data_IF_772492271326
#
_entry.id   IF_772492271326
#
_cell.length_a   1.000
_cell.length_b   1.000
_cell.length_c   1.000
_cell.angle_alpha   90.00
_cell.angle_beta   90.00
_cell.angle_gamma   90.00
#
_symmetry.space_group_name_H-M   'P 1'
#
loop_
_entity.id
_entity.type
_entity.pdbx_description
1 polymer ?
#
# COMPACT_ATOMS: atom_id res chain seq x y z
N UNK A 1 2.36 28.67 -9.68
CA UNK A 1 3.35 27.26 -9.08
C UNK A 1 2.81 25.85 -9.72
N UNK A 2 3.57 25.11 -10.17
CA UNK A 2 3.65 24.21 -10.12
C UNK A 2 3.26 22.88 -9.46
N UNK A 3 2.90 22.25 -9.24
CA UNK A 3 2.20 20.87 -8.19
C UNK A 3 3.39 20.06 -7.14
N UNK A 4 4.37 20.20 -8.05
CA UNK A 4 5.86 19.36 -7.55
C UNK A 4 6.33 20.81 -6.85
N UNK A 5 6.72 21.89 -7.05
CA UNK A 5 7.12 23.19 -6.38
C UNK A 5 6.34 23.56 -4.85
N UNK A 6 4.73 23.02 -5.03
CA UNK A 6 3.62 22.87 -3.73
C UNK A 6 4.23 21.99 -2.68
N UNK A 7 4.35 20.92 -3.44
CA UNK A 7 4.94 19.91 -2.20
C UNK A 7 6.05 19.78 -2.12
N UNK A 8 7.29 20.59 -2.43
CA UNK A 8 8.75 20.95 -1.78
C UNK A 8 8.58 21.92 -0.65
N UNK A 9 7.62 22.93 -0.93
CA UNK A 9 7.37 23.69 0.43
C UNK A 9 6.75 23.21 1.20
N UNK A 10 5.60 22.89 0.83
CA UNK A 10 5.18 21.99 2.36
C UNK A 10 5.92 20.82 2.53
N UNK A 11 6.73 20.30 2.44
CA UNK A 11 8.06 19.66 3.03
C UNK A 11 8.57 20.16 3.53
N UNK A 12 9.16 21.19 3.21
CA UNK A 12 10.07 22.19 4.17
C UNK A 12 9.47 22.94 4.86
N UNK A 13 8.47 23.32 5.13
CA UNK A 13 7.39 23.88 6.43
C UNK A 13 7.46 22.77 7.36
N UNK A 14 7.46 21.76 6.88
CA UNK A 14 6.95 20.75 7.75
C UNK A 14 8.16 20.18 8.56
N UNK A 15 9.25 20.26 8.00
CA UNK A 15 10.12 20.10 8.97
C UNK A 15 11.06 21.17 9.97
N UNK A 16 10.21 22.10 9.26
CA UNK A 16 10.30 23.61 10.82
C UNK A 16 8.78 23.68 11.50
N UNK A 17 7.92 22.18 11.35
CA UNK A 17 7.23 22.24 12.46
C UNK A 17 5.73 22.51 12.59
N UNK A 18 5.96 23.43 10.82
CA UNK A 18 4.70 23.91 10.61
C UNK A 18 3.43 22.67 10.07
N UNK A 19 2.26 22.84 10.69
CA UNK A 19 0.98 22.23 10.50
C UNK A 19 0.96 22.51 8.50
N UNK A 20 0.08 21.63 7.67
CA UNK A 20 -0.14 21.78 6.55
C UNK A 20 -0.84 22.95 6.35
N UNK A 21 -2.10 23.34 7.34
CA UNK A 21 -2.57 24.64 6.80
C UNK A 21 -2.27 25.83 7.19
N UNK A 22 -1.24 25.97 8.18
CA UNK A 22 -0.18 27.35 8.62
C UNK A 22 0.80 27.25 7.74
N UNK A 23 1.35 25.74 6.88
CA UNK A 23 2.11 25.93 6.27
C UNK A 23 1.57 26.78 4.77
N UNK A 24 0.58 25.88 3.90
CA UNK A 24 -0.63 26.71 3.16
C UNK A 24 -0.67 28.08 3.27
N UNK A 25 -0.72 28.45 4.14
CA UNK A 25 -0.89 29.95 4.72
C UNK A 25 0.17 30.75 4.28
N UNK A 26 1.42 30.28 4.92
CA UNK A 26 2.53 30.96 4.58
C UNK A 26 3.07 30.42 2.65
N UNK A 27 2.83 29.63 2.22
CA UNK A 27 2.59 29.77 0.65
C UNK A 27 1.83 31.04 0.20
N UNK A 28 0.58 30.84 0.39
CA UNK A 28 0.07 31.83 0.04
C UNK A 28 -0.02 33.43 0.22
N UNK A 29 0.66 33.50 1.62
CA UNK A 29 1.11 35.17 1.63
C UNK A 29 2.40 35.30 0.73
N UNK A 30 3.23 34.37 0.72
CA UNK A 30 4.45 34.41 -0.33
C UNK A 30 3.97 34.94 -2.09
N UNK A 31 3.38 33.44 -2.53
CA UNK A 31 2.67 33.39 -3.91
C UNK A 31 1.52 33.38 -4.52
N UNK A 32 0.75 34.36 -3.99
CA UNK A 32 -0.51 35.09 -3.83
C UNK A 32 -1.90 34.36 -3.37
N UNK A 33 -2.82 34.57 -3.30
CA UNK A 33 -4.17 34.15 -2.38
C UNK A 33 -4.53 32.65 -3.18
N UNK A 34 -4.81 31.64 -2.95
CA UNK A 34 -5.11 29.98 -3.29
C UNK A 34 -4.10 29.52 -4.26
N UNK A 35 -3.14 29.67 -3.59
CA UNK A 35 -2.05 28.93 -4.88
C UNK A 35 -2.04 27.09 -4.15
N UNK A 36 -2.30 26.83 -2.86
CA UNK A 36 -2.91 25.58 -2.53
C UNK A 36 -4.20 25.64 -1.89
N UNK A 37 -5.27 25.00 -2.20
CA UNK A 37 -6.23 24.91 -1.50
C UNK A 37 -6.20 23.95 -0.62
N UNK A 38 -6.84 24.13 0.88
CA UNK A 38 -6.90 23.42 1.99
C UNK A 38 -7.06 21.91 2.08
N UNK A 39 -8.00 21.44 1.10
CA UNK A 39 -8.36 20.29 0.98
C UNK A 39 -7.55 19.68 0.32
N UNK A 40 -6.66 20.11 -1.07
CA UNK A 40 -5.36 19.64 -1.39
C UNK A 40 -4.59 19.18 -0.05
N UNK A 41 -4.07 20.11 0.44
CA UNK A 41 -3.07 20.33 1.54
C UNK A 41 -3.31 19.11 2.75
N UNK A 42 -5.06 18.94 3.15
CA UNK A 42 -5.60 17.73 3.48
C UNK A 42 -5.28 16.89 3.20
N UNK A 43 -5.66 16.42 1.72
CA UNK A 43 -5.73 14.97 0.96
C UNK A 43 -4.15 14.76 1.41
N UNK A 44 -3.19 15.53 0.86
CA UNK A 44 -1.68 15.09 0.80
C UNK A 44 -1.35 14.43 2.38
N UNK A 45 -1.89 15.49 3.33
CA UNK A 45 -1.67 14.83 4.64
C UNK A 45 -2.26 13.94 5.32
N UNK A 46 -3.45 12.73 4.44
CA UNK A 46 -4.20 12.18 5.00
C UNK A 46 -3.20 10.91 4.44
N UNK A 47 -2.98 10.97 2.83
CA UNK A 47 -2.33 10.12 2.09
C UNK A 47 -0.87 9.51 2.91
N UNK A 48 -0.18 10.68 3.46
CA UNK A 48 0.98 10.88 4.03
C UNK A 48 1.13 10.32 5.43
N UNK A 49 -0.25 10.57 6.40
CA UNK A 49 0.00 9.53 7.50
C UNK A 49 -1.17 8.57 7.34
N UNK A 50 -1.75 7.88 6.08
CA UNK A 50 -1.85 6.56 5.69
C UNK A 50 -0.73 5.87 5.81
N UNK A 51 0.53 6.61 5.27
CA UNK A 51 1.83 5.64 4.92
C UNK A 51 2.45 5.04 6.27
N UNK A 52 2.36 5.64 7.52
CA UNK A 52 3.12 5.56 8.80
C UNK A 52 2.36 5.49 9.74
N UNK A 53 1.05 5.36 10.10
CA UNK A 53 0.22 4.95 11.08
C UNK A 53 -1.10 3.90 11.07
N UNK A 54 -1.33 3.15 12.24
CA UNK A 54 -1.89 1.86 12.09
C UNK A 54 -3.25 1.70 11.65
N UNK A 55 -3.79 2.79 10.78
CA UNK A 55 -4.98 2.98 10.59
C UNK A 55 -5.62 3.27 8.96
N UNK A 56 -5.05 1.98 7.96
CA UNK A 56 -5.09 1.94 6.43
C UNK A 56 -4.56 1.05 6.31
N UNK A 57 -4.80 -0.37 6.82
CA UNK A 57 -4.37 -1.15 6.39
C UNK A 57 -5.38 -2.25 4.83
N UNK A 58 -5.09 -1.89 3.33
CA UNK A 58 -5.64 -2.16 2.65
C UNK A 58 -4.88 -4.03 2.60
N UNK A 59 -5.97 -4.56 2.44
CA UNK A 59 -6.08 -6.02 2.07
C UNK A 59 -5.87 -6.42 0.68
N UNK A 60 -4.56 -5.91 0.64
CA UNK A 60 -4.29 -6.09 -1.48
C UNK A 60 -3.48 -7.25 -1.52
N UNK A 61 -3.92 -8.49 -2.31
CA UNK A 61 -3.63 -9.68 -2.51
C UNK A 61 -3.23 -9.48 -4.02
N UNK A 62 -2.14 -9.94 -4.48
CA UNK A 62 -1.91 -10.00 -5.89
C UNK A 62 -0.91 -11.33 -6.24
N UNK A 63 -0.60 -11.80 -7.72
CA UNK A 63 -0.03 -13.11 -7.69
C UNK A 63 0.24 -12.06 -9.48
N UNK A 64 1.31 -12.96 -10.09
CA UNK A 64 2.29 -12.58 -10.75
C UNK A 64 0.72 -12.53 -12.35
N UNK A 65 -0.28 -13.14 -12.19
CA UNK A 65 -1.81 -12.99 -12.80
C UNK A 65 -2.02 -11.55 -12.78
N UNK A 66 -1.92 -10.65 -11.28
CA UNK A 66 -3.02 -9.75 -11.15
C UNK A 66 -3.64 -10.00 -9.62
N UNK A 67 -4.31 -8.80 -9.63
CA UNK A 67 -5.09 -8.71 -8.07
C UNK A 67 -5.64 -9.95 -8.03
N UNK A 68 -5.79 -10.25 -6.84
CA UNK A 68 -6.81 -11.75 -6.22
C UNK A 68 -8.31 -11.16 -5.81
N UNK A 69 -7.47 -10.20 -4.37
CA UNK A 69 -8.74 -9.66 -3.54
C UNK A 69 -7.96 -8.44 -3.62
N UNK A 70 -8.73 -6.87 -2.97
CA UNK A 70 -8.45 -5.89 -2.40
C UNK A 70 -9.78 -5.34 -1.71
N UNK A 71 -9.49 -4.70 -0.48
CA UNK A 71 -10.68 -3.98 0.03
C UNK A 71 -10.04 -3.11 0.69
N UNK A 72 -10.57 -1.79 1.07
CA UNK A 72 -10.26 -0.51 1.26
C UNK A 72 -11.18 -0.58 2.81
N UNK A 73 -10.31 -0.29 4.12
CA UNK A 73 -10.87 -0.15 5.75
C UNK A 73 -11.58 0.86 5.71
N UNK A 74 -12.72 0.94 6.26
CA UNK A 74 -13.74 2.25 6.29
C UNK A 74 -13.25 3.01 7.35
N UNK A 75 -13.30 4.47 6.96
CA UNK A 75 -12.77 5.58 7.70
C UNK A 75 -12.90 5.67 9.05
N UNK A 76 -11.74 5.55 9.82
CA UNK A 76 -12.22 5.93 11.68
C UNK A 76 -12.07 4.32 12.19
N UNK A 77 -11.86 3.53 11.72
CA UNK A 77 -11.42 1.98 12.39
C UNK A 77 -9.90 2.01 12.13
N UNK A 78 -9.34 1.73 13.42
CA UNK A 78 -8.00 1.37 13.61
C UNK A 78 -7.81 -0.12 13.16
N UNK A 79 -6.81 -0.49 12.34
CA UNK A 79 -6.54 -2.00 11.68
C UNK A 79 -6.31 -2.50 13.41
N UNK A 80 -7.62 -3.36 14.07
CA UNK A 80 -7.30 -4.38 15.27
C UNK A 80 -6.90 -6.16 14.19
N UNK A 81 -6.40 -6.76 15.28
CA UNK A 81 -6.54 -7.73 15.16
C UNK A 81 -7.52 -8.60 14.16
N UNK A 82 -8.87 -8.10 15.16
CA UNK A 82 -10.46 -8.91 14.77
C UNK A 82 -10.44 -8.25 12.91
N UNK A 83 -10.02 -7.06 12.62
CA UNK A 83 -10.33 -6.43 11.14
C UNK A 83 -9.25 -6.64 10.20
N UNK A 84 -8.54 -7.69 10.69
CA UNK A 84 -7.59 -8.69 9.30
C UNK A 84 -7.70 -10.13 9.27
N UNK A 85 -8.70 -10.58 10.23
CA UNK A 85 -9.49 -11.49 10.03
C UNK A 85 -10.23 -12.20 9.04
N UNK A 86 -11.39 -11.13 9.07
CA UNK A 86 -11.98 -11.37 8.48
C UNK A 86 -12.06 -11.62 6.18
N UNK A 87 -10.78 -10.69 6.06
CA UNK A 87 -10.81 -10.16 4.93
C UNK A 87 -9.66 -12.20 4.32
N UNK A 88 -9.20 -12.30 5.45
CA UNK A 88 -8.28 -13.87 5.08
C UNK A 88 -9.29 -14.54 4.34
N UNK A 89 -10.12 -14.86 5.29
CA UNK A 89 -11.60 -15.92 4.55
C UNK A 89 -11.82 -15.62 3.00
N UNK A 90 -12.07 -14.37 2.71
CA UNK A 90 -12.60 -13.65 1.62
C UNK A 90 -11.93 -13.34 0.44
N UNK A 91 -10.14 -13.05 1.15
CA UNK A 91 -9.12 -13.86 0.30
C UNK A 91 -9.13 -15.30 -0.30
N UNK A 92 -8.97 -16.08 0.45
CA UNK A 92 -9.33 -17.75 0.57
C UNK A 92 -10.14 -17.95 -0.16
N UNK A 93 -11.01 -17.47 -0.02
CA UNK A 93 -12.87 -17.83 -1.14
C UNK A 93 -12.26 -17.57 -2.55
N UNK A 94 -11.72 -15.86 -2.63
CA UNK A 94 -11.25 -15.78 -3.95
C UNK A 94 -10.35 -16.15 -4.84
N UNK A 95 -9.17 -17.09 -4.20
CA UNK A 95 -8.45 -18.03 -5.14
C UNK A 95 -8.92 -19.02 -5.07
N UNK A 96 -9.68 -19.43 -4.22
CA UNK A 96 -10.64 -20.70 -4.54
C UNK A 96 -11.46 -20.57 -6.09
N UNK A 97 -12.03 -19.57 -5.90
CA UNK A 97 -12.74 -19.24 -7.14
C UNK A 97 -12.19 -19.34 -8.26
N UNK A 98 -10.62 -17.80 -8.10
CA UNK A 98 -10.02 -17.54 -9.40
C UNK A 98 -9.23 -19.16 -9.74
N UNK A 99 -8.76 -19.42 -8.71
CA UNK A 99 -7.25 -20.54 -9.32
C UNK A 99 -7.53 -21.66 -8.05
N UNK A 100 -9.09 -22.59 -8.98
CA UNK A 100 -8.90 -23.81 -8.30
C UNK A 100 -8.22 -25.26 -7.52
N UNK A 101 -7.01 -25.07 -8.89
CA UNK A 101 -6.10 -25.86 -8.84
C UNK A 101 -5.64 -25.84 -7.49
N UNK A 102 -4.83 -24.57 -7.40
CA UNK A 102 -3.89 -23.75 -6.34
C UNK A 102 -4.83 -24.68 -4.92
N UNK A 103 -5.93 -24.45 -4.47
CA UNK A 103 -6.17 -25.07 -3.04
C UNK A 103 -6.60 -26.78 -3.32
N UNK A 104 -6.27 -27.05 -4.53
CA UNK A 104 -6.63 -28.40 -4.21
C UNK A 104 -5.11 -29.02 -3.78
N UNK A 105 -4.00 -28.54 -4.82
CA UNK A 105 -2.88 -29.33 -5.06
C UNK A 105 -1.30 -28.96 -4.92
N UNK A 106 -1.39 -27.37 -4.05
CA UNK A 106 -0.52 -26.70 -4.06
C UNK A 106 -0.42 -25.68 -2.92
N UNK A 107 0.80 -25.61 -1.92
CA UNK A 107 1.08 -24.94 -1.04
C UNK A 107 1.67 -23.64 -2.14
N UNK A 108 0.44 -22.85 -1.90
CA UNK A 108 1.11 -21.76 -1.76
C UNK A 108 1.66 -20.35 -0.85
N UNK A 109 2.81 -19.72 -1.33
CA UNK A 109 3.76 -18.99 -0.48
C UNK A 109 2.88 -17.20 -0.36
N UNK A 110 2.48 -17.49 0.80
CA UNK A 110 1.68 -15.78 1.06
C UNK A 110 3.15 -15.02 1.74
N UNK A 111 3.51 -13.94 1.16
CA UNK A 111 4.21 -12.65 1.82
C UNK A 111 3.21 -11.77 2.09
N UNK A 112 3.93 -11.18 3.67
CA UNK A 112 3.35 -10.37 3.97
C UNK A 112 4.57 -9.23 5.01
N UNK A 113 4.29 -7.97 4.98
CA UNK A 113 5.29 -7.22 5.62
C UNK A 113 5.01 -7.64 7.55
N UNK A 114 5.73 -7.43 8.40
CA UNK A 114 6.40 -7.54 9.39
C UNK A 114 5.17 -6.66 10.48
N UNK A 115 3.93 -6.15 9.75
CA UNK A 115 3.25 -5.10 10.25
C UNK A 115 2.61 -6.03 11.71
N UNK A 116 2.28 -5.42 13.08
CA UNK A 116 1.69 -5.86 14.03
C UNK A 116 0.78 -6.50 13.71
N UNK A 117 -0.48 -6.06 13.51
CA UNK A 117 -1.80 -7.12 12.80
C UNK A 117 -1.57 -8.26 12.16
N UNK A 118 -0.38 -7.85 11.47
CA UNK A 118 -0.05 -9.60 9.95
C UNK A 118 0.77 -10.89 11.06
N UNK A 119 1.81 -10.15 11.51
CA UNK A 119 2.31 -10.77 12.57
C UNK A 119 1.83 -11.13 13.95
N UNK A 120 0.74 -10.85 14.27
CA UNK A 120 -0.51 -11.01 15.55
C UNK A 120 -0.37 -12.65 15.60
N UNK A 121 -0.95 -13.32 16.73
CA UNK A 121 -0.85 -14.75 17.05
C UNK A 121 -1.99 -15.01 16.57
N UNK A 122 -3.16 -14.23 16.57
CA UNK A 122 -3.95 -14.92 16.06
C UNK A 122 -4.62 -15.09 14.23
N UNK A 123 -4.02 -14.12 14.02
CA UNK A 123 -3.51 -14.11 12.26
C UNK A 123 -2.75 -14.95 11.58
N UNK A 124 -1.50 -15.39 12.05
CA UNK A 124 -0.63 -16.42 12.48
C UNK A 124 -1.43 -17.74 12.44
N UNK A 125 -2.26 -18.25 13.19
CA UNK A 125 -2.81 -19.10 13.72
C UNK A 125 -4.30 -19.74 12.55
N UNK A 126 -4.76 -18.45 12.28
CA UNK A 126 -5.54 -18.99 11.26
C UNK A 126 -5.31 -18.57 9.71
N UNK A 127 -3.85 -18.09 9.49
CA UNK A 127 -3.40 -18.66 8.08
C UNK A 127 -2.72 -19.97 8.50
N UNK A 128 -2.37 -20.65 9.46
CA UNK A 128 -1.94 -21.97 9.65
C UNK A 128 -3.44 -23.19 9.23
N UNK A 129 -4.63 -22.28 9.39
CA UNK A 129 -5.98 -23.06 8.98
C UNK A 129 -6.40 -23.29 7.51
N UNK A 130 -5.92 -22.17 6.66
CA UNK A 130 -5.61 -22.11 5.40
C UNK A 130 -4.56 -23.00 4.49
N UNK A 131 -4.68 -24.57 4.87
CA UNK A 131 -4.31 -25.71 4.14
C UNK A 131 -3.42 -25.43 2.87
N UNK A 132 -3.98 -24.62 2.19
CA UNK A 132 -3.49 -24.13 1.20
C UNK A 132 -2.43 -23.14 0.91
N UNK A 133 -2.12 -22.64 2.59
CA UNK A 133 -0.85 -21.32 2.36
C UNK A 133 0.02 -21.51 3.20
N UNK A 134 0.93 -21.13 2.80
CA UNK A 134 2.30 -21.11 3.78
C UNK A 134 2.64 -19.74 3.88
N UNK A 135 2.93 -19.03 5.18
CA UNK A 135 3.43 -17.84 5.57
C UNK A 135 4.85 -18.00 5.50
N UNK A 136 5.90 -16.81 4.30
CA UNK A 136 6.94 -16.87 4.08
C UNK A 136 7.55 -16.08 4.95
N UNK A 137 8.56 -16.36 5.53
CA UNK A 137 9.28 -15.58 6.96
C UNK A 137 9.52 -14.28 5.89
N UNK A 138 9.86 -12.99 6.36
CA UNK A 138 9.98 -12.17 6.11
C UNK A 138 10.55 -11.12 7.49
N UNK A 139 11.84 -10.42 7.19
CA UNK A 139 11.92 -9.51 7.84
C UNK A 139 11.87 -8.28 8.26
N UNK A 140 11.86 -7.83 9.59
CA UNK A 140 11.14 -6.47 10.17
C UNK A 140 11.57 -5.52 9.32
N UNK A 141 10.18 -4.56 9.42
CA UNK A 141 10.51 -2.99 8.31
C UNK A 141 11.05 -3.46 7.31
N UNK A 142 10.75 -4.04 6.11
CA UNK A 142 11.78 -4.34 5.04
C UNK A 142 11.06 -4.75 3.69
N UNK A 143 10.29 -2.79 4.02
CA UNK A 143 9.57 -2.72 3.09
C UNK A 143 10.19 -2.58 1.34
N UNK A 144 11.30 -2.14 1.05
CA UNK A 144 12.17 -2.32 -0.60
C UNK A 144 11.83 -3.76 -0.60
N UNK A 145 11.53 -5.14 -0.02
CA UNK A 145 11.38 -6.46 -0.03
C UNK A 145 10.49 -6.72 -0.34
N UNK A 146 9.16 -5.56 -0.31
CA UNK A 146 7.42 -6.07 -0.58
C UNK A 146 7.36 -5.64 -1.58
N UNK A 147 6.56 -6.51 -2.96
CA UNK A 147 6.31 -6.16 -4.20
C UNK A 147 5.04 -5.28 -4.67
N UNK A 148 4.56 -5.05 -3.29
CA UNK A 148 3.55 -4.11 -3.57
C UNK A 148 4.16 -2.72 -3.38
N UNK A 149 5.05 -2.46 -2.10
CA UNK A 149 5.23 -1.40 -1.76
C UNK A 149 6.44 -0.49 -2.98
N UNK A 150 7.59 -1.40 -3.37
CA UNK A 150 8.30 -1.01 -4.40
C UNK A 150 7.52 -0.48 -5.64
N UNK A 151 6.52 -1.79 -6.01
CA UNK A 151 5.94 -1.51 -7.67
C UNK A 151 4.56 -1.11 -7.68
N UNK A 152 3.86 -1.70 -6.95
CA UNK A 152 2.44 -1.83 -7.69
C UNK A 152 1.75 -0.47 -6.53
N UNK A 153 2.07 0.02 -5.72
CA UNK A 153 1.84 1.11 -4.73
C UNK A 153 2.85 2.52 -5.43
N UNK A 154 3.42 2.49 -5.39
CA UNK A 154 4.38 3.54 -7.01
C UNK A 154 3.72 3.78 -7.72
N UNK A 155 3.00 2.43 -8.73
CA UNK A 155 2.52 2.76 -9.96
C UNK A 155 0.77 2.82 -10.11
N UNK A 156 0.60 3.08 -8.40
CA UNK A 156 -0.88 3.43 -8.40
C UNK A 156 -0.75 4.98 -7.86
N UNK A 157 0.13 5.33 -7.26
CA UNK A 157 0.42 6.74 -6.70
C UNK A 157 0.56 7.67 -7.66
N UNK A 158 1.54 7.06 -9.26
CA UNK A 158 1.11 7.77 -10.53
C UNK A 158 -0.07 8.00 -11.07
N UNK A 159 -0.79 6.77 -11.22
CA UNK A 159 -2.17 6.76 -12.18
C UNK A 159 -3.16 7.86 -11.01
N UNK A 160 -3.47 7.70 -9.68
CA UNK A 160 -4.37 8.35 -8.82
C UNK A 160 -4.11 9.55 -8.97
N UNK A 161 -2.09 10.48 -9.78
CA UNK A 161 -1.86 11.94 -9.62
C UNK A 161 -2.90 12.33 -10.44
N UNK A 162 -3.58 13.61 -9.92
CA UNK A 162 -4.30 14.90 -9.90
C UNK A 162 -5.62 14.39 -10.29
N UNK A 163 -6.21 13.19 -9.62
CA UNK A 163 -7.61 12.91 -9.77
C UNK A 163 -8.23 13.55 -8.47
N UNK A 164 -9.31 13.94 -8.00
CA UNK A 164 -10.05 14.13 -6.92
C UNK A 164 -11.30 13.20 -6.51
N UNK A 165 -11.28 12.95 -5.38
CA UNK A 165 -12.28 11.95 -4.68
C UNK A 165 -13.07 12.65 -3.88
N UNK A 166 -14.23 11.88 -3.59
CA UNK A 166 -15.06 12.87 -2.95
C UNK A 166 -15.39 11.78 -1.98
N UNK A 167 -15.58 10.77 -1.67
CA UNK A 167 -16.08 9.73 -0.87
C UNK A 167 -15.08 8.71 -0.90
N UNK A 168 -15.30 7.70 -0.17
CA UNK A 168 -14.42 6.22 -0.28
C UNK A 168 -14.50 5.37 -1.34
N UNK A 169 -16.20 5.33 -1.89
CA UNK A 169 -16.21 4.87 -3.29
C UNK A 169 -15.94 5.17 -4.47
N UNK A 170 -15.23 6.30 -4.76
CA UNK A 170 -14.47 7.00 -5.43
C UNK A 170 -13.23 6.81 -5.72
N UNK A 171 -12.67 6.80 -4.79
CA UNK A 171 -11.51 6.19 -4.24
C UNK A 171 -11.43 4.44 -4.59
N UNK A 172 -12.40 3.59 -4.29
CA UNK A 172 -12.25 2.06 -4.53
C UNK A 172 -12.45 2.31 -6.30
N UNK A 173 -13.04 2.62 -6.67
CA UNK A 173 -13.66 2.59 -8.25
C UNK A 173 -12.01 2.93 -8.89
N UNK A 174 -11.29 4.29 -8.07
CA UNK A 174 -9.86 4.48 -8.83
C UNK A 174 -9.07 3.69 -8.60
N UNK A 175 -9.23 2.68 -7.77
CA UNK A 175 -8.12 1.41 -7.37
C UNK A 175 -8.64 0.20 -8.67
N UNK A 176 -10.05 -0.08 -8.50
CA UNK A 176 -10.62 -0.65 -9.48
C UNK A 176 -10.13 -0.46 -10.84
N UNK A 177 -9.98 1.02 -11.61
CA UNK A 177 -9.60 1.24 -12.85
C UNK A 177 -8.02 1.55 -12.99
N UNK A 178 -7.30 1.27 -11.73
CA UNK A 178 -5.93 1.32 -11.96
C UNK A 178 -5.94 -0.21 -12.23
N UNK A 179 -6.50 -1.17 -11.13
CA UNK A 179 -5.88 -3.04 -11.32
C UNK A 179 -6.42 -3.41 -12.83
N UNK A 180 -6.85 -2.54 -13.31
CA UNK A 180 -8.11 -3.16 -14.60
C UNK A 180 -6.79 -2.81 -15.72
N UNK A 181 -6.28 -1.26 -15.59
CA UNK A 181 -5.31 -0.67 -16.17
C UNK A 181 -4.02 -1.76 -16.25
N UNK A 182 -3.89 -2.20 -15.06
CA UNK A 182 -2.44 -2.77 -14.57
C UNK A 182 -2.81 -4.64 -16.02
N UNK A 183 -1.48 -4.86 -17.07
CA UNK A 183 -1.36 -5.92 -17.61
C UNK A 183 -0.60 -6.92 -16.80
N UNK A 184 -0.98 -7.95 -17.06
CA UNK A 184 -0.18 -9.13 -16.53
C UNK A 184 0.93 -9.38 -16.61
N UNK A 185 1.44 -8.64 -17.43
CA UNK A 185 3.85 -8.35 -17.45
C UNK A 185 4.30 -7.51 -16.44
N UNK A 186 3.41 -6.46 -15.96
CA UNK A 186 3.91 -5.66 -14.71
C UNK A 186 3.45 -6.04 -13.68
N UNK A 187 2.62 -6.96 -13.52
CA UNK A 187 2.57 -8.16 -11.96
C UNK A 187 4.09 -9.01 -12.25
N UNK A 188 3.73 -10.05 -13.48
CA UNK A 188 5.05 -10.92 -13.13
C UNK A 188 6.81 -10.03 -13.01
N UNK A 189 6.51 -8.96 -13.89
CA UNK A 189 7.77 -7.59 -13.73
C UNK A 189 8.52 -7.27 -12.20
N UNK A 190 6.76 -6.92 -11.83
CA UNK A 190 7.55 -7.04 -10.10
C UNK A 190 7.38 -8.41 -9.00
N UNK A 191 7.20 -9.49 -9.65
CA UNK A 191 7.46 -10.44 -8.56
C UNK A 191 9.03 -10.61 -9.22
N UNK A 192 9.72 -10.77 -10.25
CA UNK A 192 10.46 -11.15 -11.07
C UNK A 192 11.60 -10.42 -10.09
N UNK A 193 11.61 -9.02 -10.18
CA UNK A 193 12.55 -8.07 -9.63
C UNK A 193 13.09 -8.54 -8.09
N UNK A 194 11.95 -9.38 -7.24
CA UNK A 194 12.12 -9.84 -5.73
C UNK A 194 13.04 -10.52 -5.66
N UNK A 195 13.67 -11.47 -6.48
CA UNK A 195 14.81 -12.35 -6.11
C UNK A 195 16.35 -11.22 -6.47
N UNK A 196 16.23 -10.17 -7.42
CA UNK A 196 17.42 -8.87 -7.08
C UNK A 196 17.17 -8.74 -6.35
N UNK A 197 16.21 -8.04 -6.08
CA UNK A 197 16.05 -7.82 -4.27
C UNK A 197 16.71 -8.23 -3.28
N UNK A 198 16.42 -9.37 -3.16
CA UNK A 198 16.65 -10.57 -2.21
C UNK A 198 18.54 -10.23 -2.40
N UNK A 199 18.97 -10.26 -3.32
CA UNK A 199 20.47 -10.14 -2.86
C UNK A 199 21.30 -8.92 -3.20
N UNK A 200 19.86 -7.96 -3.76
CA UNK A 200 20.80 -6.37 -3.01
C UNK A 200 20.54 -6.41 -1.34
N UNK A 201 19.64 -6.89 -0.62
CA UNK A 201 19.50 -6.67 0.80
C UNK A 201 20.41 -7.28 1.49
N UNK A 202 20.98 -8.73 0.47
CA UNK A 202 22.12 -9.62 1.01
C UNK A 202 23.57 -8.90 1.28
N UNK A 203 23.82 -8.25 -0.47
CA UNK A 203 25.11 -7.47 -0.67
C UNK A 203 25.34 -6.26 0.22
N UNK A 204 24.25 -5.60 1.03
CA UNK A 204 24.14 -4.27 1.48
C UNK A 204 24.10 -4.58 2.94
N UNK A 205 24.61 -5.71 3.44
CA UNK A 205 24.62 -6.56 4.93
C UNK A 205 22.96 -6.43 5.73
N UNK A 206 22.01 -6.42 4.54
CA UNK A 206 20.65 -5.73 5.45
C UNK A 206 19.98 -4.42 5.76
N UNK A 207 21.06 -3.25 4.87
CA UNK A 207 21.17 -2.47 4.85
C UNK A 207 19.59 -1.70 4.14
N UNK A 208 19.55 -0.54 4.10
CA UNK A 208 18.38 0.05 2.91
C UNK A 208 19.21 0.24 1.76
N UNK A 209 19.02 -0.28 0.53
CA UNK A 209 19.53 0.31 -0.90
C UNK A 209 17.93 1.11 -1.69
N UNK A 210 19.22 1.92 -2.98
CA UNK A 210 18.44 2.91 -3.81
C UNK A 210 17.68 1.55 -4.41
N UNK A 211 16.70 2.26 -5.36
CA UNK A 211 15.30 1.68 -5.79
C UNK A 211 15.12 2.95 -7.32
#
# INVERSE_FOLDING_TARGET
>A
MEKSEIRVFLRYYRKQGFNATAAAKKISEVEGYNVVSDRTARLVQTIQRRRHGPRGQDVLKNNFEGVIHFELVPNGRTSDADLYYAPLDRMYAAIGKKYPALINRTREHLQQDSAKPRTAKQTKEKIKTLDAIELLSHPANSLHIVSHDYHLFRSMAHFLRGRSFNDLDDVENGCREFFASMNKERYRSGIAQLADRWVQAIDSNGLYFET
#
